data_IF_463818616013
#
_entry.id   IF_463818616013
#
_cell.length_a   1.000
_cell.length_b   1.000
_cell.length_c   1.000
_cell.angle_alpha   90.00
_cell.angle_beta   90.00
_cell.angle_gamma   90.00
#
_symmetry.space_group_name_H-M   'P 1'
#
loop_
_entity.id
_entity.type
_entity.pdbx_description
1 polymer ?
#
# COMPACT_ATOMS: atom_id res chain seq x y z
N UNK A 1 0.01 2.75 -5.32
CA UNK A 1 1.09 2.87 -6.52
C UNK A 1 0.93 4.87 -6.11
N UNK A 2 1.38 5.42 -7.05
CA UNK A 2 1.82 6.58 -6.94
C UNK A 2 0.82 7.22 -7.47
N UNK A 3 -0.11 8.39 -6.87
CA UNK A 3 -0.78 9.29 -7.76
C UNK A 3 -0.16 10.49 -7.86
N UNK A 4 -0.30 11.26 -8.94
CA UNK A 4 0.28 12.59 -9.68
C UNK A 4 -0.32 13.55 -8.91
N UNK A 5 0.39 14.72 -8.67
CA UNK A 5 -0.53 15.99 -8.17
C UNK A 5 -0.43 16.87 -9.73
N UNK A 6 -1.87 17.54 -9.68
CA UNK A 6 -2.34 17.95 -11.48
C UNK A 6 -2.01 19.71 -10.88
N UNK A 7 -1.83 20.47 -11.95
CA UNK A 7 -2.31 22.24 -11.78
C UNK A 7 -3.32 22.73 -11.43
N UNK A 8 -4.11 21.94 -12.01
CA UNK A 8 -5.86 22.07 -10.96
C UNK A 8 -6.37 20.89 -10.16
N UNK A 9 -5.57 20.91 -9.22
CA UNK A 9 -5.92 19.80 -8.14
C UNK A 9 -6.83 21.03 -7.06
N UNK A 10 -7.79 20.66 -6.45
CA UNK A 10 -8.20 21.31 -5.02
C UNK A 10 -8.05 19.86 -4.21
N UNK A 11 -7.83 20.31 -3.08
CA UNK A 11 -8.02 19.60 -2.15
C UNK A 11 -9.16 18.51 -1.97
N UNK A 12 -10.07 18.07 -2.74
CA UNK A 12 -10.77 17.40 -3.26
C UNK A 12 -10.41 16.46 -3.72
N UNK A 13 -10.29 16.93 -4.96
CA UNK A 13 -9.61 16.31 -6.23
C UNK A 13 -8.58 15.75 -5.67
N UNK A 14 -7.69 15.88 -4.93
CA UNK A 14 -6.04 15.55 -5.10
C UNK A 14 -6.67 13.96 -4.31
N UNK A 15 -7.81 14.30 -2.92
CA UNK A 15 -8.14 13.40 -2.33
C UNK A 15 -8.83 12.42 -2.68
N UNK A 16 -9.91 12.64 -3.39
CA UNK A 16 -10.42 11.39 -3.97
C UNK A 16 -9.30 10.38 -5.15
N UNK A 17 -8.63 11.34 -5.84
CA UNK A 17 -7.67 9.59 -6.71
C UNK A 17 -6.97 9.39 -5.61
N UNK A 18 -6.27 10.08 -4.15
CA UNK A 18 -5.35 9.11 -3.17
C UNK A 18 -6.71 7.92 -3.03
N UNK A 19 -7.48 8.00 -2.27
CA UNK A 19 -8.55 7.32 -1.88
C UNK A 19 -8.84 6.27 -2.87
N UNK A 20 -9.02 6.09 -3.88
CA UNK A 20 -9.01 5.49 -4.65
C UNK A 20 -7.82 4.69 -4.93
N UNK A 21 -6.48 5.29 -4.85
CA UNK A 21 -5.26 4.40 -4.92
C UNK A 21 -5.35 3.42 -3.50
N UNK A 22 -5.67 3.80 -2.29
CA UNK A 22 -6.00 3.25 -1.21
C UNK A 22 -6.83 2.03 -1.43
N UNK A 23 -7.87 2.34 -1.67
CA UNK A 23 -8.83 1.11 -2.37
C UNK A 23 -8.10 0.09 -2.56
N UNK A 24 -6.86 0.31 -3.84
CA UNK A 24 -6.13 -0.71 -3.72
C UNK A 24 -5.11 -1.29 -3.30
N UNK A 25 -4.16 -0.37 -2.57
CA UNK A 25 -3.06 -0.89 -1.65
C UNK A 25 -3.48 -1.08 -0.54
N UNK A 26 -4.90 -0.38 0.07
CA UNK A 26 -5.52 -1.51 1.64
C UNK A 26 -5.26 -2.57 1.61
N UNK A 27 -6.25 -3.06 0.25
CA UNK A 27 -6.74 -4.37 0.83
C UNK A 27 -5.87 -5.50 0.55
N UNK A 28 -4.80 -5.66 -0.69
CA UNK A 28 -3.29 -5.80 -1.14
C UNK A 28 -2.27 -5.97 -0.08
N UNK A 29 -2.00 -4.95 0.49
CA UNK A 29 -1.32 -4.98 1.84
C UNK A 29 -2.02 -6.00 2.90
N UNK A 30 -3.39 -6.04 3.14
CA UNK A 30 -3.62 -7.11 4.08
C UNK A 30 -3.43 -8.26 3.86
N UNK A 31 -3.98 -8.75 2.45
CA UNK A 31 -3.73 -9.93 1.66
C UNK A 31 -2.09 -10.31 1.85
N UNK A 32 -1.09 -9.34 1.86
CA UNK A 32 -0.09 -10.27 2.23
C UNK A 32 0.56 -10.24 3.57
N UNK A 33 -0.39 -9.32 4.36
CA UNK A 33 0.11 -10.11 5.81
C UNK A 33 -0.45 -11.37 6.40
N UNK A 34 -2.07 -11.28 6.19
CA UNK A 34 -3.07 -12.45 6.11
C UNK A 34 -2.30 -13.59 5.94
N UNK A 35 -2.08 -13.67 4.38
CA UNK A 35 -1.18 -15.29 3.70
C UNK A 35 -0.27 -15.11 4.53
N UNK A 36 0.72 -14.50 4.86
CA UNK A 36 2.21 -14.42 5.81
C UNK A 36 3.44 -14.12 4.95
N UNK A 37 2.61 -13.55 3.53
CA UNK A 37 3.95 -13.13 2.54
C UNK A 37 4.64 -12.02 3.23
N UNK A 38 4.22 -11.43 3.74
CA UNK A 38 4.68 -10.15 4.94
C UNK A 38 4.55 -10.27 6.03
N UNK A 39 6.33 -10.19 6.96
CA UNK A 39 6.04 -10.20 8.05
C UNK A 39 6.94 -9.10 8.85
N UNK A 40 6.48 -8.30 9.96
CA UNK A 40 7.50 -7.81 10.73
C UNK A 40 8.36 -8.59 11.23
N UNK A 41 9.80 -7.63 11.74
CA UNK A 41 10.87 -8.29 12.21
C UNK A 41 10.98 -7.86 13.81
N UNK A 42 11.92 -8.17 14.41
CA UNK A 42 12.21 -7.33 15.78
C UNK A 42 12.50 -5.98 15.58
N UNK A 43 13.66 -5.65 14.71
CA UNK A 43 14.08 -4.44 14.52
C UNK A 43 13.13 -2.92 13.87
N UNK A 44 11.60 -3.96 14.04
CA UNK A 44 10.76 -2.79 13.06
C UNK A 44 10.70 -3.08 11.48
N UNK A 45 11.81 -3.43 10.93
CA UNK A 45 11.05 -3.46 9.45
C UNK A 45 10.69 -4.54 9.02
N UNK A 46 9.86 -4.70 7.92
CA UNK A 46 9.27 -5.36 6.83
C UNK A 46 10.40 -6.12 6.60
N UNK A 47 9.94 -7.92 6.17
CA UNK A 47 10.48 -9.18 5.64
C UNK A 47 9.55 -9.28 4.68
N UNK A 48 10.01 -9.76 3.72
CA UNK A 48 9.10 -10.71 2.69
C UNK A 48 9.48 -12.73 2.91
N UNK A 49 8.40 -13.18 3.33
CA UNK A 49 8.57 -14.32 3.57
C UNK A 49 9.38 -15.21 2.40
N UNK A 50 10.47 -15.89 2.07
CA UNK A 50 11.20 -16.24 1.07
C UNK A 50 10.46 -17.83 1.11
N UNK A 51 9.83 -17.77 -0.23
CA UNK A 51 9.77 -19.13 -0.52
C UNK A 51 10.63 -19.80 -0.67
N UNK A 52 10.64 -21.14 0.27
CA UNK A 52 11.62 -22.07 -0.21
C UNK A 52 11.21 -22.75 -1.44
N UNK A 53 12.55 -22.35 -2.01
CA UNK A 53 12.15 -23.39 -3.72
C UNK A 53 11.93 -24.81 -3.33
#
# INVERSE_FOLDING_TARGET
EAVPILVTDTEDSLSERIREAEHRAFPAALELVASGAVKLRDDGRMVWSQSVQ
#
